data_IF_227875273729
#
_entry.id   IF_227875273729
#
_cell.length_a   1.000
_cell.length_b   1.000
_cell.length_c   1.000
_cell.angle_alpha   90.00
_cell.angle_beta   90.00
_cell.angle_gamma   90.00
#
_symmetry.space_group_name_H-M   'P 1'
#
loop_
_entity.id
_entity.type
_entity.pdbx_description
1 polymer ?
#
# COMPACT_ATOMS: atom_id res chain seq x y z
N UNK A 1 -4.39 5.09 -0.92
CA UNK A 1 -3.75 4.62 0.22
C UNK A 1 -4.09 2.78 -0.20
N UNK A 2 -5.07 2.51 -0.53
CA UNK A 2 -5.48 0.98 -0.18
C UNK A 2 -4.67 -0.20 -0.72
N UNK A 3 -4.13 0.42 -2.10
CA UNK A 3 -3.07 -0.57 -3.19
C UNK A 3 -1.16 -0.09 -2.04
N UNK A 4 -1.16 0.51 -1.23
CA UNK A 4 0.02 0.83 -0.75
C UNK A 4 0.43 -0.39 0.49
N UNK A 5 -1.23 -0.59 1.40
CA UNK A 5 -1.31 -1.65 2.31
C UNK A 5 -1.10 -2.98 1.97
N UNK A 6 -1.94 -3.18 0.72
CA UNK A 6 -1.61 -4.26 -0.30
C UNK A 6 -0.63 -4.37 -0.80
N UNK A 7 0.22 -3.78 -0.78
CA UNK A 7 1.79 -4.09 -1.16
C UNK A 7 2.17 -4.42 -0.06
N UNK A 8 2.24 -3.75 0.64
CA UNK A 8 3.45 -3.88 2.21
C UNK A 8 2.74 -5.32 3.00
N UNK A 9 1.78 -5.51 2.57
CA UNK A 9 0.98 -7.08 3.01
C UNK A 9 1.96 -8.29 2.21
N UNK A 10 1.61 -7.75 1.02
CA UNK A 10 2.34 -8.84 -0.08
C UNK A 10 3.75 -8.91 0.53
N UNK A 11 4.49 -8.02 0.20
CA UNK A 11 5.98 -7.93 0.79
C UNK A 11 6.82 -8.89 2.03
N UNK A 12 5.33 -8.22 2.73
CA UNK A 12 5.73 -9.32 4.36
C UNK A 12 5.63 -10.99 3.77
N UNK A 13 4.05 -11.43 3.45
CA UNK A 13 4.31 -12.79 3.01
C UNK A 13 5.10 -13.38 2.07
N UNK A 14 6.15 -12.25 0.87
CA UNK A 14 7.08 -12.96 0.43
C UNK A 14 8.12 -12.95 0.74
N UNK A 15 8.53 -12.61 2.11
CA UNK A 15 9.47 -12.03 2.85
C UNK A 15 10.67 -11.48 2.24
N UNK A 16 10.03 -10.38 1.05
CA UNK A 16 10.36 -9.41 -0.17
C UNK A 16 10.37 -8.19 0.53
N UNK A 17 11.74 -8.07 1.61
CA UNK A 17 11.77 -6.22 2.00
C UNK A 17 12.15 -5.58 1.37
N UNK A 18 11.43 -4.10 1.48
CA UNK A 18 12.10 -3.02 0.28
C UNK A 18 13.23 -2.36 1.12
N UNK A 19 13.56 -2.20 -0.18
CA UNK A 19 15.21 -1.42 0.09
C UNK A 19 15.03 -0.29 0.34
N UNK A 20 15.86 0.50 0.44
CA UNK A 20 16.33 1.73 0.80
C UNK A 20 15.88 2.84 0.24
N UNK A 21 16.03 2.52 -1.15
CA UNK A 21 15.21 3.33 -2.22
C UNK A 21 13.64 3.48 -2.88
N UNK A 22 13.44 2.12 -2.51
CA UNK A 22 12.00 2.00 -2.70
C UNK A 22 11.83 2.48 -0.94
N UNK A 23 11.95 2.08 0.09
CA UNK A 23 11.65 2.88 1.56
C UNK A 23 11.35 4.67 1.00
N UNK A 24 12.37 5.06 1.10
CA UNK A 24 12.18 6.45 0.41
C UNK A 24 10.89 6.85 -0.79
N UNK A 25 11.02 6.73 -1.59
CA UNK A 25 9.82 6.66 -2.84
C UNK A 25 8.09 6.51 -2.46
N UNK A 26 8.38 5.59 -1.30
CA UNK A 26 6.79 4.90 -0.95
C UNK A 26 6.93 6.07 0.33
N UNK A 27 7.55 6.24 1.28
CA UNK A 27 7.77 7.20 2.01
C UNK A 27 7.03 8.64 1.48
N UNK A 28 7.76 9.22 0.10
CA UNK A 28 7.16 10.56 -0.63
C UNK A 28 5.90 10.22 -0.92
N UNK A 29 4.79 9.30 -1.61
CA UNK A 29 4.23 8.90 -2.38
C UNK A 29 3.16 8.15 -0.93
N UNK A 30 3.37 7.94 -0.23
CA UNK A 30 2.47 7.94 1.29
C UNK A 30 1.85 9.55 1.79
N UNK A 31 3.15 10.46 1.57
CA UNK A 31 2.68 11.66 2.36
C UNK A 31 1.68 12.29 1.29
N UNK A 32 2.21 12.32 -0.13
CA UNK A 32 1.19 13.15 -0.88
C UNK A 32 -0.42 12.57 -0.87
N UNK A 33 -0.44 11.09 -1.14
CA UNK A 33 -2.18 10.16 -0.74
C UNK A 33 -2.22 10.52 0.67
N UNK A 34 -1.93 10.85 1.62
CA UNK A 34 -2.32 11.24 3.22
C UNK A 34 -2.67 12.65 2.81
N UNK A 35 -1.89 13.24 2.20
CA UNK A 35 -2.42 15.28 2.59
C UNK A 35 -3.75 15.04 1.16
N UNK A 36 -3.71 14.27 -0.25
CA UNK A 36 -4.94 14.22 -0.83
C UNK A 36 -5.99 13.28 -0.30
N UNK A 37 -6.16 12.17 0.37
CA UNK A 37 -7.52 11.87 1.36
C UNK A 37 -7.74 12.34 2.50
N UNK A 38 -7.06 12.95 3.09
CA UNK A 38 -6.81 13.19 4.63
C UNK A 38 -6.48 12.23 5.52
N UNK A 39 -6.16 12.60 6.27
CA UNK A 39 -5.95 11.43 7.66
C UNK A 39 -6.26 10.26 8.09
N UNK A 40 -7.84 10.19 7.96
CA UNK A 40 -8.37 9.18 8.45
C UNK A 40 -9.11 8.28 7.42
N UNK A 41 -9.47 8.64 6.65
CA UNK A 41 -9.61 7.74 4.70
C UNK A 41 -8.63 7.41 4.45
N UNK A 42 -6.99 8.26 4.88
CA UNK A 42 -5.98 7.24 4.09
C UNK A 42 -5.82 5.82 5.81
N UNK A 43 -6.24 6.03 6.30
CA UNK A 43 -5.64 5.29 7.50
C UNK A 43 -6.62 4.12 7.23
N UNK A 44 -7.90 4.18 6.85
CA UNK A 44 -9.20 3.29 7.01
C UNK A 44 -8.58 2.53 5.15
N UNK A 45 -8.03 3.05 4.47
CA UNK A 45 -8.29 2.48 2.85
C UNK A 45 -6.62 2.12 3.14
N UNK A 46 -5.64 2.66 3.82
CA UNK A 46 -4.13 1.90 3.98
C UNK A 46 -4.33 0.10 4.79
N UNK A 47 -5.71 0.55 6.00
CA UNK A 47 -5.86 -1.11 6.28
C UNK A 47 -6.30 -2.00 5.68
N UNK A 48 -7.18 -1.50 4.81
CA UNK A 48 -7.96 -2.25 4.10
C UNK A 48 -7.60 -2.74 3.64
N UNK A 49 -6.29 -2.31 2.62
CA UNK A 49 -5.35 -2.94 1.44
C UNK A 49 -4.86 -3.73 2.31
N UNK A 50 -4.13 -3.69 3.83
CA UNK A 50 -2.68 -4.00 4.19
C UNK A 50 -3.67 -5.65 4.73
N UNK A 51 -5.07 -5.86 4.51
CA UNK A 51 -6.35 -6.87 5.38
C UNK A 51 -6.25 -8.14 4.15
N UNK A 52 -6.00 -7.04 2.39
CA UNK A 52 -6.27 -8.25 1.66
C UNK A 52 -5.17 -9.50 1.85
N UNK A 53 -5.91 -10.60 1.59
CA UNK A 53 -5.11 -11.59 0.48
C UNK A 53 -4.21 -11.10 -0.27
N UNK A 54 -3.51 -12.21 -0.89
CA UNK A 54 -3.04 -12.12 -1.79
C UNK A 54 -3.06 -11.91 -3.07
N UNK A 55 -4.06 -12.41 -3.30
CA UNK A 55 -4.92 -13.13 -4.77
C UNK A 55 -5.98 -11.43 -4.97
N UNK A 56 -6.34 -11.12 -3.68
CA UNK A 56 -7.39 -9.68 -3.48
C UNK A 56 -6.17 -8.26 -3.49
N UNK A 57 -4.96 -8.71 -3.22
CA UNK A 57 -4.16 -7.51 -3.48
C UNK A 57 -3.83 -7.41 -5.18
N UNK A 58 -3.42 -8.71 -5.70
CA UNK A 58 -2.99 -8.98 -6.65
C UNK A 58 -4.60 -8.43 -8.00
N UNK A 59 -5.33 -8.55 -7.54
CA UNK A 59 -6.56 -8.42 -8.44
C UNK A 59 -7.07 -6.82 -8.31
N UNK A 60 -6.97 -6.22 -6.80
CA UNK A 60 -6.82 -4.81 -7.08
C UNK A 60 -6.13 -4.12 -7.59
N UNK A 61 -4.61 -4.51 -7.31
CA UNK A 61 -3.20 -3.72 -8.48
C UNK A 61 -4.15 -3.49 -9.98
N UNK A 62 -4.11 -5.09 -10.58
CA UNK A 62 -4.81 -5.00 -11.91
C UNK A 62 -6.32 -3.73 -12.22
N UNK A 63 -7.08 -3.91 -10.93
CA UNK A 63 -8.44 -2.85 -11.49
C UNK A 63 -8.16 -1.95 -11.63
N UNK A 64 -6.52 -1.23 -10.67
CA UNK A 64 -6.28 0.42 -10.98
C UNK A 64 -5.42 1.11 -11.80
N UNK A 65 -5.07 -0.27 -12.92
CA UNK A 65 -4.46 0.58 -13.93
C UNK A 65 -5.19 0.89 -15.04
#
# INVERSE_FOLDING_TARGET
ARIFGAAEGLRAAIRMPADQTERLLRRRWLALVREALGPEAFEVAHVEGGAMTKDEGVAYALSVT
#
